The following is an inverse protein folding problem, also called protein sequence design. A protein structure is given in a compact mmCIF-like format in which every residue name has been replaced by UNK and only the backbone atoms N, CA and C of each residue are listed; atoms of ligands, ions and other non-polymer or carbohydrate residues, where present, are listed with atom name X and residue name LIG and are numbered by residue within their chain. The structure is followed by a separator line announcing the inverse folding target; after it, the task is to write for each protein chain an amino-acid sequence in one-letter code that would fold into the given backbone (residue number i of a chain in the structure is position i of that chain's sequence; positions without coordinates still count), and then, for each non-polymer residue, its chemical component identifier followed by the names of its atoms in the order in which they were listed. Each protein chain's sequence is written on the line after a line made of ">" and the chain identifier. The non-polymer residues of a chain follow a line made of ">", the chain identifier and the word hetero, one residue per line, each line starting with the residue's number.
data_IF_580301858471
#
_entry.id   IF_580301858471
#
_cell.length_a   1.000
_cell.length_b   1.000
_cell.length_c   1.000
_cell.angle_alpha   90.00
_cell.angle_beta   90.00
_cell.angle_gamma   90.00
#
_symmetry.space_group_name_H-M   'P 1'
#
loop_
_entity.id
_entity.type
_entity.pdbx_description
1 polymer ?
#
# COMPACT_ATOMS: atom_id res chain seq x y z
N UNK A 1 22.40 8.58 -1.33
CA UNK A 1 23.82 8.33 -1.74
C UNK A 1 24.26 7.37 -1.62
N UNK A 2 24.96 7.17 -2.40
CA UNK A 2 25.99 6.31 -3.00
C UNK A 2 27.22 6.49 -4.08
N UNK A 3 27.93 5.92 -4.16
CA UNK A 3 29.03 5.43 -4.98
C UNK A 3 29.06 6.41 -6.48
N UNK A 4 29.60 7.01 -7.23
CA UNK A 4 29.43 7.30 -8.51
C UNK A 4 30.17 6.47 -9.31
N UNK A 5 30.35 5.58 -9.40
CA UNK A 5 31.26 4.51 -10.47
C UNK A 5 32.66 4.34 -10.34
N UNK A 6 32.96 4.71 -9.17
CA UNK A 6 34.48 5.15 -8.53
C UNK A 6 34.26 5.58 -7.11
N UNK A 7 35.93 5.26 -6.63
CA UNK A 7 36.19 5.70 -5.50
C UNK A 7 36.04 7.22 -5.23
N UNK A 8 36.38 7.94 -5.99
CA UNK A 8 36.54 9.51 -5.93
C UNK A 8 35.12 10.29 -6.26
N UNK A 9 34.33 9.58 -6.35
CA UNK A 9 33.12 10.54 -6.48
C UNK A 9 31.47 10.12 -5.66
N UNK A 10 30.94 10.57 -5.13
CA UNK A 10 29.79 9.86 -4.40
C UNK A 10 28.50 11.04 -5.58
N UNK A 11 27.46 10.14 -5.60
CA UNK A 11 26.17 10.86 -5.84
C UNK A 11 25.36 11.18 -4.68
N UNK A 12 24.55 12.01 -4.70
CA UNK A 12 23.94 12.51 -3.98
C UNK A 12 22.03 12.86 -4.46
N UNK A 13 21.38 12.61 -3.86
CA UNK A 13 20.06 12.63 -4.19
C UNK A 13 19.85 13.73 -2.92
N UNK A 14 19.68 15.30 -2.80
CA UNK A 14 19.23 16.33 -2.18
C UNK A 14 17.61 16.61 -2.28
N UNK A 15 16.58 16.43 -1.65
CA UNK A 15 15.79 17.08 -1.75
C UNK A 15 15.83 18.17 -0.86
N UNK A 16 14.41 19.07 -1.28
CA UNK A 16 14.02 20.14 -0.67
C UNK A 16 13.16 20.03 0.55
N UNK A 17 12.94 20.61 1.63
CA UNK A 17 11.77 20.15 2.74
C UNK A 17 10.52 19.71 2.44
N UNK A 18 9.76 20.22 1.15
CA UNK A 18 8.61 20.06 0.28
C UNK A 18 8.63 18.69 -0.36
N UNK A 19 9.89 18.09 -0.36
CA UNK A 19 10.09 16.99 -1.05
C UNK A 19 9.71 16.91 -2.62
N UNK A 20 9.36 17.89 -3.43
CA UNK A 20 9.33 18.33 -4.90
C UNK A 20 9.83 18.89 -5.88
N UNK A 21 11.37 18.88 -5.29
CA UNK A 21 12.63 19.04 -6.01
C UNK A 21 13.87 17.83 -5.10
N UNK A 22 14.23 17.52 -6.23
CA UNK A 22 15.46 16.46 -6.05
C UNK A 22 16.37 17.08 -6.99
N UNK A 23 17.73 17.07 -5.93
CA UNK A 23 19.10 17.97 -7.16
C UNK A 23 19.89 16.52 -7.21
N UNK A 24 20.19 16.37 -7.77
CA UNK A 24 21.31 14.93 -7.89
C UNK A 24 22.69 15.56 -8.23
N UNK A 25 23.43 15.30 -7.37
CA UNK A 25 24.31 16.26 -7.09
C UNK A 25 25.51 15.16 -7.20
N UNK A 26 27.09 15.64 -7.75
CA UNK A 26 27.79 14.65 -8.15
C UNK A 26 28.61 15.41 -7.07
N UNK A 27 29.51 14.61 -6.15
CA UNK A 27 30.33 15.29 -4.86
C UNK A 27 31.85 14.92 -5.21
N UNK A 28 32.76 15.20 -5.00
CA UNK A 28 34.41 14.53 -5.46
C UNK A 28 34.73 14.39 -3.84
N UNK A 29 35.11 13.18 -3.70
CA UNK A 29 35.57 12.43 -1.90
C UNK A 29 36.46 13.23 -1.83
N UNK A 30 37.58 13.69 -2.48
CA UNK A 30 38.81 14.09 -1.95
C UNK A 30 38.91 15.78 -1.30
N UNK A 31 38.03 16.40 -2.70
CA UNK A 31 38.40 17.66 -2.71
C UNK A 31 36.71 18.38 -1.78
N UNK A 32 35.66 17.43 -1.81
CA UNK A 32 34.54 18.06 -1.37
C UNK A 32 33.70 19.16 -2.08
N UNK A 33 34.56 19.07 -3.15
CA UNK A 33 33.47 20.00 -4.83
C UNK A 33 32.22 19.11 -5.10
N UNK A 34 31.70 19.87 -4.99
CA UNK A 34 30.10 19.47 -5.53
C UNK A 34 29.53 20.13 -7.07
N UNK A 35 28.32 19.40 -7.99
CA UNK A 35 27.62 19.82 -8.56
C UNK A 35 26.90 19.22 -9.01
N UNK A 36 25.41 20.25 -9.05
CA UNK A 36 24.43 19.48 -9.67
C UNK A 36 24.55 19.28 -10.82
N UNK A 37 24.31 17.80 -11.21
CA UNK A 37 24.19 17.52 -12.81
C UNK A 37 22.56 17.42 -13.27
N UNK A 38 21.40 17.50 -12.97
CA UNK A 38 20.06 17.60 -12.75
C UNK A 38 19.48 17.50 -11.61
N UNK A 39 17.84 18.26 -12.16
CA UNK A 39 17.25 18.65 -10.85
C UNK A 39 15.55 17.62 -11.04
N UNK A 40 15.14 17.01 -10.52
CA UNK A 40 13.72 16.37 -10.44
C UNK A 40 13.07 17.38 -9.95
N UNK A 41 11.51 17.77 -10.32
CA UNK A 41 10.71 18.48 -9.90
C UNK A 41 9.68 17.78 -10.25
N UNK A 42 8.40 18.08 -9.16
CA UNK A 42 6.94 17.81 -9.27
C UNK A 42 5.88 18.64 -8.16
N UNK A 43 4.82 19.14 -8.83
CA UNK A 43 3.88 19.67 -7.99
C UNK A 43 3.43 19.35 -6.92
N UNK A 44 3.60 17.91 -6.53
CA UNK A 44 3.29 17.43 -5.45
C UNK A 44 4.56 17.16 -4.80
N UNK A 45 5.23 15.79 -4.95
CA UNK A 45 6.06 15.36 -4.36
C UNK A 45 6.93 14.48 -5.34
N UNK A 46 8.63 14.16 -5.03
CA UNK A 46 9.50 13.20 -5.62
C UNK A 46 9.52 11.83 -4.23
N UNK A 47 9.55 11.15 -5.15
CA UNK A 47 10.23 9.63 -4.20
C UNK A 47 11.17 9.52 -4.56
N UNK A 48 12.16 8.63 -3.22
CA UNK A 48 13.95 8.63 -3.93
C UNK A 48 13.45 7.63 -4.03
N UNK A 49 14.28 7.08 -5.03
CA UNK A 49 14.44 5.76 -5.83
C UNK A 49 16.11 5.26 -5.59
N UNK A 50 16.34 4.44 -4.77
CA UNK A 50 17.42 3.61 -4.59
C UNK A 50 18.03 2.53 -5.85
N UNK A 51 17.55 2.90 -7.30
CA UNK A 51 18.09 1.46 -7.90
C UNK A 51 18.20 2.70 -9.03
N UNK A 52 19.49 3.86 -8.61
CA UNK A 52 20.13 4.50 -9.42
C UNK A 52 21.24 3.14 -9.81
N UNK A 53 21.77 2.97 -10.77
CA UNK A 53 23.20 2.45 -11.48
C UNK A 53 23.99 3.24 -12.96
N UNK A 54 25.05 3.15 -12.42
CA UNK A 54 26.28 3.69 -13.27
C UNK A 54 26.40 2.37 -14.92
N UNK A 55 26.02 3.19 -15.55
CA UNK A 55 26.27 2.66 -17.11
C UNK A 55 27.19 3.04 -17.95
N UNK A 56 27.46 2.31 -18.71
CA UNK A 56 29.06 2.60 -19.73
C UNK A 56 30.44 2.91 -19.05
N UNK A 57 30.99 2.55 -18.08
CA UNK A 57 32.16 3.15 -17.15
C UNK A 57 31.75 4.54 -16.56
N UNK A 58 30.14 4.59 -15.95
CA UNK A 58 30.28 5.72 -15.21
C UNK A 58 29.86 6.85 -16.18
N UNK A 59 29.35 7.12 -17.59
CA UNK A 59 29.09 7.77 -18.46
C UNK A 59 27.41 8.28 -18.51
N UNK A 60 26.66 7.50 -17.75
CA UNK A 60 25.01 7.33 -18.19
C UNK A 60 24.60 6.71 -16.74
N UNK A 61 23.42 6.85 -15.82
CA UNK A 61 23.07 6.38 -14.88
C UNK A 61 21.43 6.16 -15.59
N UNK A 62 21.15 5.28 -15.07
CA UNK A 62 19.48 4.83 -14.91
C UNK A 62 19.02 6.11 -13.69
N UNK A 63 17.52 6.33 -13.87
CA UNK A 63 16.64 7.43 -13.37
C UNK A 63 15.35 6.86 -13.26
N UNK A 64 14.48 6.57 -12.35
CA UNK A 64 12.91 6.26 -12.41
C UNK A 64 12.46 7.57 -12.09
N UNK A 65 11.43 8.30 -13.39
CA UNK A 65 10.52 9.31 -13.55
C UNK A 65 9.21 9.03 -13.30
N UNK A 66 8.31 10.11 -12.90
CA UNK A 66 7.29 10.14 -13.57
C UNK A 66 6.75 11.74 -14.46
N UNK A 67 7.93 12.04 -15.00
CA UNK A 67 7.78 13.14 -15.22
C UNK A 67 7.19 13.16 -16.74
N UNK A 68 6.51 11.90 -17.17
CA UNK A 68 5.47 11.76 -18.41
C UNK A 68 4.11 11.31 -18.10
N UNK A 69 4.00 11.37 -16.47
CA UNK A 69 2.95 10.74 -15.84
C UNK A 69 2.70 9.35 -15.58
N UNK A 70 3.97 9.03 -15.92
CA UNK A 70 3.60 7.03 -15.42
C UNK A 70 5.44 7.12 -14.73
N UNK A 71 5.53 6.01 -13.82
CA UNK A 71 6.58 5.35 -13.71
C UNK A 71 7.42 5.14 -14.58
N UNK A 72 8.31 5.88 -15.13
CA UNK A 72 9.11 4.93 -16.08
C UNK A 72 10.35 5.06 -15.78
N UNK A 73 11.84 4.01 -16.63
CA UNK A 73 12.86 4.01 -16.36
C UNK A 73 13.42 4.96 -17.45
N UNK A 74 14.25 5.93 -17.12
CA UNK A 74 15.47 6.70 -18.14
C UNK A 74 16.74 6.67 -17.92
N UNK A 75 17.38 6.71 -19.08
CA UNK A 75 18.75 6.46 -19.03
C UNK A 75 19.27 8.33 -18.96
N UNK A 76 20.34 8.56 -18.58
CA UNK A 76 20.27 10.15 -17.91
C UNK A 76 22.20 10.00 -18.59
N UNK A 77 22.51 11.13 -19.07
CA UNK A 77 23.90 11.45 -19.71
C UNK A 77 24.74 12.02 -17.87
N UNK A 78 26.01 11.83 -17.86
CA UNK A 78 26.55 11.78 -16.73
C UNK A 78 26.28 13.52 -16.36
N UNK A 79 26.54 14.24 -17.31
CA UNK A 79 26.20 15.83 -17.39
C UNK A 79 24.90 16.27 -17.29
N UNK A 80 23.51 15.44 -17.37
CA UNK A 80 22.55 15.76 -17.00
C UNK A 80 21.70 16.18 -18.38
N UNK A 81 22.58 16.04 -19.59
CA UNK A 81 22.26 16.61 -20.66
C UNK A 81 21.10 15.81 -21.49
N UNK A 82 21.54 14.61 -21.71
CA UNK A 82 20.87 13.97 -22.47
C UNK A 82 19.47 13.02 -21.34
N UNK A 83 18.74 13.06 -22.03
CA UNK A 83 17.46 12.09 -21.62
C UNK A 83 16.95 11.15 -22.32
N UNK A 84 17.03 9.77 -21.99
CA UNK A 84 16.24 8.57 -22.97
C UNK A 84 15.34 8.04 -22.11
N UNK A 85 14.31 7.93 -23.04
CA UNK A 85 13.31 7.20 -22.09
C UNK A 85 13.47 5.74 -22.77
N UNK A 86 13.39 4.76 -21.26
CA UNK A 86 13.58 2.83 -21.60
C UNK A 86 12.06 2.42 -21.85
N UNK A 87 11.52 2.98 -21.08
CA UNK A 87 10.29 2.17 -20.62
C UNK A 87 8.76 2.81 -20.87
N UNK A 88 8.78 3.54 -22.39
CA UNK A 88 7.13 3.94 -22.85
C UNK A 88 6.29 3.48 -22.86
N UNK A 89 5.09 3.70 -22.48
CA UNK A 89 4.11 3.23 -22.15
C UNK A 89 2.55 3.68 -20.90
N UNK A 90 1.64 2.97 -21.18
CA UNK A 90 0.58 3.79 -20.04
C UNK A 90 0.09 2.78 -18.77
N UNK A 91 1.73 2.40 -18.42
CA UNK A 91 2.62 1.82 -17.07
C UNK A 91 3.17 2.09 -16.05
N UNK A 92 3.12 1.49 -15.14
CA UNK A 92 4.31 1.70 -13.95
C UNK A 92 5.13 0.71 -13.89
N UNK A 93 6.41 1.75 -14.00
CA UNK A 93 7.58 0.75 -13.44
C UNK A 93 7.73 0.36 -11.80
N UNK A 94 7.26 -0.57 -11.37
CA UNK A 94 6.54 -0.71 -10.21
C UNK A 94 8.56 -0.84 -9.27
N UNK A 95 9.19 -1.95 -10.07
CA UNK A 95 10.61 -1.86 -9.32
C UNK A 95 11.82 -2.16 -10.61
N UNK A 96 12.61 -1.63 -10.47
CA UNK A 96 13.50 -2.02 -11.35
C UNK A 96 14.59 -3.15 -10.56
N UNK A 97 14.53 -4.20 -11.37
CA UNK A 97 15.19 -5.16 -11.33
C UNK A 97 16.80 -5.42 -11.25
N UNK A 98 17.01 -5.16 -12.60
CA UNK A 98 18.65 -5.31 -13.43
C UNK A 98 18.57 -4.45 -14.76
N UNK A 99 20.18 -3.92 -15.25
CA UNK A 99 20.15 -3.51 -15.99
C UNK A 99 21.31 -3.91 -16.79
N UNK A 100 21.40 -4.90 -17.72
CA UNK A 100 22.56 -6.00 -18.39
C UNK A 100 22.57 -5.22 -19.64
N UNK A 101 23.41 -4.32 -19.29
CA UNK A 101 24.44 -3.44 -20.48
C UNK A 101 24.95 -4.92 -21.38
N UNK A 102 25.39 -5.84 -21.57
CA UNK A 102 25.76 -7.00 -22.53
C UNK A 102 25.07 -7.31 -22.77
N UNK A 103 23.65 -7.66 -22.75
CA UNK A 103 22.68 -8.13 -23.53
C UNK A 103 21.73 -6.79 -24.29
N UNK A 104 21.43 -5.44 -23.38
CA UNK A 104 21.32 -4.33 -23.67
C UNK A 104 19.80 -4.81 -23.14
N UNK A 105 19.51 -4.86 -22.54
CA UNK A 105 18.12 -5.31 -21.54
C UNK A 105 18.17 -4.85 -20.31
N UNK A 106 16.89 -4.14 -20.16
CA UNK A 106 16.50 -3.71 -18.39
C UNK A 106 15.33 -4.98 -18.11
N UNK A 107 15.55 -5.25 -16.95
CA UNK A 107 14.25 -6.16 -16.33
C UNK A 107 13.79 -5.54 -14.86
N UNK A 108 12.45 -5.45 -15.11
CA UNK A 108 11.17 -4.89 -14.25
C UNK A 108 10.27 -5.81 -13.84
N UNK A 109 9.81 -4.79 -12.76
CA UNK A 109 8.52 -5.16 -12.40
C UNK A 109 7.36 -4.16 -12.91
N UNK A 110 6.52 -4.46 -13.60
CA UNK A 110 5.43 -4.02 -13.87
C UNK A 110 3.98 -4.93 -13.87
N UNK A 111 2.81 -4.33 -14.23
CA UNK A 111 1.37 -4.72 -14.33
C UNK A 111 0.85 -3.89 -15.19
N UNK A 112 0.79 -3.79 -16.18
CA UNK A 112 0.31 -3.24 -17.42
C UNK A 112 -1.60 -3.16 -17.40
N UNK A 113 -1.61 -4.41 -17.35
CA UNK A 113 -3.25 -4.98 -17.08
C UNK A 113 -3.66 -4.79 -16.25
N UNK A 114 -2.76 -5.18 -14.52
CA UNK A 114 -3.79 -5.30 -13.43
C UNK A 114 -3.28 -4.91 -12.43
N UNK A 115 -3.68 -3.83 -11.80
CA UNK A 115 -3.16 -2.92 -10.80
C UNK A 115 -2.73 -3.84 -9.53
N UNK A 116 -3.57 -4.81 -9.42
CA UNK A 116 -3.43 -5.73 -8.37
C UNK A 116 -2.55 -6.86 -8.02
N UNK A 117 -1.97 -6.76 -8.96
CA UNK A 117 -0.44 -7.87 -9.34
C UNK A 117 0.86 -7.02 -10.19
N UNK A 118 1.87 -8.25 -9.84
CA UNK A 118 3.22 -7.84 -9.62
C UNK A 118 3.57 -9.31 -11.46
N UNK A 119 4.51 -8.72 -12.14
CA UNK A 119 5.49 -9.77 -13.05
C UNK A 119 6.47 -9.17 -13.57
N UNK A 120 7.12 -9.77 -13.99
CA UNK A 120 8.39 -9.34 -14.55
C UNK A 120 8.52 -9.23 -16.14
N UNK A 121 8.75 -8.32 -16.07
CA UNK A 121 9.15 -7.55 -17.72
C UNK A 121 10.32 -7.39 -17.94
N UNK A 122 11.29 -7.44 -19.26
CA UNK A 122 12.13 -6.95 -19.90
C UNK A 122 11.95 -6.05 -21.23
N UNK A 123 12.95 -5.28 -21.69
CA UNK A 123 12.90 -4.39 -22.24
C UNK A 123 14.36 -3.64 -23.38
N UNK A 124 14.49 -3.07 -24.55
CA UNK A 124 15.73 -2.82 -24.73
C UNK A 124 16.08 -1.79 -24.07
N UNK A 125 17.37 -1.59 -23.94
CA UNK A 125 18.05 0.07 -23.51
C UNK A 125 17.63 0.82 -24.20
N UNK A 126 17.55 0.50 -25.67
CA UNK A 126 17.20 1.93 -26.49
C UNK A 126 15.73 2.01 -26.93
N UNK A 127 15.59 2.04 -25.68
CA UNK A 127 13.42 2.28 -25.50
C UNK A 127 13.08 1.83 -27.30
N UNK A 128 13.43 1.11 -27.68
CA UNK A 128 12.78 0.51 -29.38
C UNK A 128 11.99 -1.06 -28.92
N UNK A 129 10.63 -0.85 -29.21
CA UNK A 129 9.97 -1.70 -29.09
C UNK A 129 8.97 -2.23 -28.10
N UNK A 130 8.11 -3.15 -27.63
CA UNK A 130 6.93 -3.26 -26.38
C UNK A 130 7.64 -4.29 -25.64
N UNK A 131 7.74 -3.94 -24.30
CA UNK A 131 8.16 -4.68 -23.11
C UNK A 131 7.57 -5.92 -23.63
N UNK A 132 8.70 -7.18 -22.96
CA UNK A 132 8.07 -8.76 -23.05
C UNK A 132 8.03 -9.40 -21.18
N UNK A 133 6.58 -9.92 -21.21
CA UNK A 133 6.60 -10.36 -20.09
C UNK A 133 7.43 -11.74 -19.85
N UNK A 134 7.94 -11.70 -18.80
CA UNK A 134 8.83 -13.03 -18.71
C UNK A 134 8.21 -13.80 -17.56
N UNK A 135 7.13 -13.37 -16.54
CA UNK A 135 6.68 -14.43 -15.87
C UNK A 135 5.83 -15.38 -16.29
N UNK A 136 5.52 -16.61 -16.10
CA UNK A 136 4.51 -17.11 -17.01
C UNK A 136 3.06 -17.00 -16.67
N UNK A 137 2.71 -17.18 -17.71
CA UNK A 137 0.70 -17.10 -17.36
C UNK A 137 0.04 -17.53 -15.84
N UNK A 138 1.03 -18.99 -15.53
CA UNK A 138 0.48 -19.32 -14.74
C UNK A 138 0.84 -19.13 -13.40
N UNK A 139 1.58 -18.18 -13.13
CA UNK A 139 2.13 -17.37 -11.77
C UNK A 139 1.09 -16.08 -12.06
N UNK A 140 -0.16 -15.97 -11.77
CA UNK A 140 -1.03 -14.82 -11.87
C UNK A 140 -1.01 -14.70 -10.40
N UNK A 141 -0.69 -13.22 -10.26
CA UNK A 141 -0.56 -13.25 -8.36
C UNK A 141 0.65 -12.10 -8.65
N UNK A 142 1.23 -12.08 -6.79
CA UNK A 142 2.64 -11.36 -7.08
C UNK A 142 3.75 -11.86 -7.06
N UNK A 143 4.60 -11.57 -7.79
CA UNK A 143 5.76 -11.98 -8.60
C UNK A 143 6.90 -11.49 -7.99
N UNK A 144 7.52 -11.97 -7.60
CA UNK A 144 9.33 -10.98 -6.98
C UNK A 144 10.44 -11.75 -7.71
N UNK A 145 11.52 -11.41 -7.56
CA UNK A 145 12.68 -11.65 -8.20
C UNK A 145 13.86 -11.28 -7.51
N UNK A 146 14.43 -12.09 -7.59
CA UNK A 146 16.46 -11.69 -7.23
C UNK A 146 17.16 -12.42 -8.40
N UNK A 147 17.86 -11.20 -9.38
CA UNK A 147 17.92 -12.19 -10.84
C UNK A 147 19.92 -11.29 -10.69
N UNK A 148 19.99 -12.62 -11.00
CA UNK A 148 21.50 -13.05 -11.03
C UNK A 148 22.41 -11.72 -11.76
N UNK A 149 23.82 -11.42 -11.91
CA UNK A 149 24.07 -10.82 -12.52
C UNK A 149 24.37 -11.39 -14.07
N UNK A 150 24.11 -10.71 -15.57
CA UNK A 150 24.02 -10.89 -16.08
C UNK A 150 23.18 -12.15 -17.07
N UNK A 151 21.97 -11.71 -16.15
CA UNK A 151 20.50 -12.65 -15.92
C UNK A 151 20.09 -13.46 -16.74
N UNK A 152 21.08 -14.56 -16.04
CA UNK A 152 21.17 -16.03 -16.33
C UNK A 152 20.20 -16.94 -15.67
N UNK A 153 19.96 -16.49 -14.58
CA UNK A 153 19.45 -16.89 -13.54
C UNK A 153 18.66 -16.13 -12.43
N UNK A 154 17.35 -16.63 -11.78
CA UNK A 154 16.77 -16.02 -10.80
C UNK A 154 16.05 -16.48 -9.69
N UNK A 155 15.98 -16.04 -8.05
CA UNK A 155 15.04 -16.77 -7.20
C UNK A 155 13.75 -15.73 -7.81
N UNK A 156 12.54 -16.51 -8.26
CA UNK A 156 11.64 -16.71 -8.04
C UNK A 156 10.39 -16.73 -7.13
N UNK A 157 10.08 -15.71 -6.62
CA UNK A 157 8.94 -16.09 -5.07
C UNK A 157 7.72 -15.25 -5.81
N UNK A 158 6.86 -16.61 -5.52
CA UNK A 158 5.77 -16.22 -5.98
C UNK A 158 4.06 -16.40 -4.89
N UNK A 159 3.06 -15.92 -4.78
CA UNK A 159 1.99 -15.85 -3.62
C UNK A 159 0.93 -15.03 -4.46
N UNK A 160 -0.63 -15.75 -4.40
CA UNK A 160 -1.96 -15.23 -4.47
C UNK A 160 -2.66 -15.40 -3.47
N UNK A 161 -3.56 -14.29 -3.62
CA UNK A 161 -4.17 -14.56 -2.58
C UNK A 161 -5.11 -15.63 -1.66
N UNK A 162 -5.36 -16.55 -3.22
CA UNK A 162 -5.30 -18.03 -2.68
C UNK A 162 -4.46 -19.00 -3.09
N UNK A 163 -3.27 -18.88 -2.77
CA UNK A 163 -2.15 -19.68 -3.45
C UNK A 163 -1.12 -19.46 -1.95
N UNK A 164 -0.85 -20.03 -1.63
CA UNK A 164 0.60 -20.47 -0.57
C UNK A 164 1.55 -19.82 -1.35
N UNK A 165 2.63 -18.94 -0.22
CA UNK A 165 4.05 -18.57 -0.80
C UNK A 165 4.65 -19.87 -1.43
N UNK A 166 5.81 -19.72 -2.53
CA UNK A 166 6.71 -20.60 -3.22
C UNK A 166 7.68 -20.30 -3.69
N UNK A 167 8.70 -20.61 -3.26
CA UNK A 167 10.17 -19.84 -3.53
C UNK A 167 10.96 -21.13 -4.81
N UNK A 168 11.62 -20.31 -6.12
CA UNK A 168 11.98 -21.49 -7.02
C UNK A 168 13.20 -20.94 -7.44
N UNK A 169 14.46 -21.60 -7.72
CA UNK A 169 15.21 -21.28 -8.61
C UNK A 169 15.22 -21.66 -10.01
N UNK A 170 15.36 -20.57 -10.95
CA UNK A 170 14.74 -20.54 -11.93
C UNK A 170 16.35 -20.22 -13.61
N UNK A 171 16.19 -20.26 -14.23
CA UNK A 171 16.40 -19.80 -15.44
C UNK A 171 15.75 -19.00 -16.67
N UNK A 172 16.66 -17.93 -16.85
CA UNK A 172 16.31 -16.55 -17.45
C UNK A 172 16.68 -16.84 -19.02
N UNK A 173 15.87 -16.39 -20.21
CA UNK A 173 14.64 -15.71 -20.12
C UNK A 173 13.49 -16.43 -20.03
N UNK A 174 13.68 -18.00 -20.27
CA UNK A 174 12.56 -18.78 -20.37
C UNK A 174 11.94 -19.43 -19.14
N UNK A 175 12.07 -18.52 -17.95
CA UNK A 175 11.48 -18.80 -16.88
C UNK A 175 11.83 -20.54 -16.50
N UNK A 176 12.49 -21.58 -17.21
CA UNK A 176 12.41 -22.34 -16.98
C UNK A 176 13.08 -22.87 -15.16
N UNK A 177 12.09 -23.39 -14.66
CA UNK A 177 12.22 -23.64 -12.94
C UNK A 177 13.79 -25.00 -12.80
N UNK A 178 14.35 -24.88 -12.53
CA UNK A 178 15.93 -25.94 -11.87
C UNK A 178 15.37 -26.35 -11.09
N UNK A 179 15.20 -25.61 -9.84
CA UNK A 179 15.03 -26.35 -8.60
C UNK A 179 13.80 -25.58 -7.92
N UNK A 180 13.07 -26.17 -7.11
CA UNK A 180 11.90 -25.69 -6.20
C UNK A 180 12.56 -25.55 -4.76
N UNK A 181 12.59 -24.52 -4.45
CA UNK A 181 13.34 -24.38 -2.97
C UNK A 181 12.52 -24.39 -1.93
N UNK A 182 11.03 -23.66 -2.00
CA UNK A 182 10.46 -23.74 -0.80
C UNK A 182 8.76 -23.79 -1.34
N UNK A 183 8.55 -25.01 -1.40
CA UNK A 183 6.77 -25.59 -2.30
C UNK A 183 5.64 -24.98 -0.90
N UNK A 184 5.96 -25.36 0.75
CA UNK A 184 5.09 -25.11 1.34
C UNK A 184 3.67 -26.02 1.46
N UNK A 185 4.19 -27.42 1.00
CA UNK A 185 3.06 -28.19 1.14
C UNK A 185 1.79 -28.51 1.95
N UNK A 186 2.92 -28.27 3.46
CA UNK A 186 2.36 -29.13 4.73
C UNK A 186 0.95 -27.45 4.98
N UNK A 187 1.78 -26.19 4.60
CA UNK A 187 1.07 -25.13 4.47
C UNK A 187 0.01 -25.27 3.36
N UNK A 188 -0.05 -25.69 2.23
CA UNK A 188 -1.11 -25.86 1.60
C UNK A 188 -2.42 -26.42 1.52
N UNK A 189 -1.90 -27.85 2.25
CA UNK A 189 -2.65 -29.16 2.78
C UNK A 189 -3.76 -28.73 3.83
N UNK A 190 -2.93 -27.94 4.65
CA UNK A 190 -3.48 -27.48 6.02
C UNK A 190 -4.43 -26.40 5.74
N UNK A 191 -4.77 -25.45 4.62
CA UNK A 191 -5.51 -24.34 4.38
C UNK A 191 -6.09 -25.07 3.46
N UNK A 192 -6.26 -26.40 2.89
CA UNK A 192 -7.06 -26.99 1.81
C UNK A 192 -8.12 -27.45 2.34
N UNK A 193 -7.81 -27.80 3.70
CA UNK A 193 -8.98 -28.27 4.53
C UNK A 193 -10.28 -27.28 5.31
N UNK A 194 -9.45 -25.98 5.39
CA UNK A 194 -10.59 -24.56 5.75
C UNK A 194 -11.83 -24.58 5.05
N UNK A 195 -13.02 -24.65 5.56
CA UNK A 195 -14.18 -24.47 5.03
C UNK A 195 -14.12 -23.16 4.07
N UNK A 196 -13.46 -22.88 3.27
CA UNK A 196 -13.73 -21.20 2.95
C UNK A 196 -14.15 -20.87 1.04
N UNK A 197 -14.10 -20.08 0.57
CA UNK A 197 -14.49 -19.71 -0.75
C UNK A 197 -12.99 -18.52 -1.02
N UNK A 198 -13.04 -19.20 -2.36
CA UNK A 198 -11.91 -18.61 -2.59
C UNK A 198 -11.68 -16.45 -2.60
N UNK A 199 -10.69 -15.93 -2.37
CA UNK A 199 -11.01 -14.66 -2.23
C UNK A 199 -11.13 -13.78 -4.17
N UNK A 200 -12.70 -13.22 -4.39
CA UNK A 200 -13.05 -12.71 -5.31
C UNK A 200 -12.19 -11.02 -5.61
N UNK A 201 -11.76 -10.71 -6.65
CA UNK A 201 -11.31 -9.00 -7.12
C UNK A 201 -12.51 -8.78 -7.72
N UNK A 202 -12.69 -7.67 -7.51
CA UNK A 202 -13.75 -7.19 -8.69
C UNK A 202 -13.01 -5.22 -8.79
N UNK A 203 -13.92 -4.40 -9.48
CA UNK A 203 -13.43 -3.15 -9.47
C UNK A 203 -15.21 -2.49 -9.51
N UNK A 204 -15.07 -1.44 -8.63
CA UNK A 204 -16.07 -0.64 -8.31
C UNK A 204 -16.19 0.64 -9.11
N UNK A 205 -17.63 1.81 -9.54
CA UNK A 205 -17.27 2.41 -10.33
C UNK A 205 -17.85 3.54 -8.66
N UNK A 206 -17.50 4.38 -8.71
CA UNK A 206 -17.54 5.25 -7.50
C UNK A 206 -18.21 6.54 -7.97
N UNK A 207 -18.63 6.92 -9.54
CA UNK A 207 -18.44 8.24 -10.07
C UNK A 207 -17.57 8.63 -10.69
N UNK A 208 -18.06 9.78 -11.89
CA UNK A 208 -16.96 10.50 -12.31
C UNK A 208 -15.80 9.87 -12.78
N UNK A 209 -16.38 8.51 -13.58
CA UNK A 209 -15.13 7.92 -13.87
C UNK A 209 -14.50 7.14 -13.22
N UNK A 210 -14.56 7.50 -12.17
CA UNK A 210 -13.05 6.13 -11.28
C UNK A 210 -14.03 5.31 -10.82
N UNK A 211 -12.88 4.45 -11.31
CA UNK A 211 -12.78 3.20 -10.90
C UNK A 211 -11.80 2.39 -9.77
N UNK A 212 -12.23 1.55 -8.89
CA UNK A 212 -11.75 1.42 -7.48
C UNK A 212 -11.54 0.18 -8.14
N UNK A 213 -10.14 -0.85 -7.27
CA UNK A 213 -10.01 -2.13 -7.20
C UNK A 213 -10.23 -2.54 -5.83
N UNK A 214 -11.07 -3.93 -6.18
CA UNK A 214 -11.70 -4.08 -4.83
C UNK A 214 -11.30 -5.54 -4.50
N UNK A 215 -11.28 -6.43 -3.32
CA UNK A 215 -11.73 -8.00 -3.29
C UNK A 215 -12.10 -8.34 -2.18
N UNK A 216 -12.63 -9.43 -2.05
CA UNK A 216 -14.09 -9.93 -1.12
C UNK A 216 -13.81 -11.42 -0.88
N UNK A 217 -14.12 -11.57 0.23
CA UNK A 217 -14.23 -12.93 1.03
C UNK A 217 -15.38 -13.25 1.64
N UNK A 218 -16.40 -14.51 1.12
CA UNK A 218 -17.64 -14.78 1.27
C UNK A 218 -17.56 -15.95 2.48
N UNK A 219 -18.75 -15.71 2.94
CA UNK A 219 -18.59 -17.21 3.95
C UNK A 219 -18.78 -18.51 3.34
N UNK A 220 -18.54 -19.78 3.97
CA UNK A 220 -18.26 -20.72 3.24
C UNK A 220 -19.89 -21.83 2.34
N UNK A 221 -20.96 -21.34 3.44
CA UNK A 221 -21.97 -21.68 3.20
C UNK A 221 -22.99 -20.64 2.86
N UNK A 222 -22.03 -19.29 1.78
CA UNK A 222 -22.60 -18.30 1.17
C UNK A 222 -24.06 -18.51 0.13
N UNK A 223 -25.23 -18.07 0.40
CA UNK A 223 -26.33 -18.17 -0.37
C UNK A 223 -26.65 -16.32 -0.77
N UNK A 224 -26.50 -16.10 -1.97
CA UNK A 224 -27.14 -14.68 -2.75
C UNK A 224 -28.38 -14.36 -2.25
N UNK A 225 -29.23 -15.11 -1.90
CA UNK A 225 -30.44 -14.36 -1.08
C UNK A 225 -30.78 -13.98 0.17
N UNK A 226 -29.45 -13.90 0.52
CA UNK A 226 -29.58 -13.39 2.11
C UNK A 226 -28.93 -12.41 2.57
N UNK A 227 -28.83 -11.59 3.05
CA UNK A 227 -27.88 -10.83 3.94
C UNK A 227 -27.04 -10.68 5.04
N UNK A 228 -26.19 -9.94 4.85
CA UNK A 228 -24.71 -10.40 5.74
C UNK A 228 -23.95 -9.36 5.86
N UNK A 229 -23.80 -9.07 7.43
CA UNK A 229 -22.94 -8.20 7.88
C UNK A 229 -21.59 -8.30 7.25
N UNK A 230 -20.61 -6.77 6.31
CA UNK A 230 -19.73 -7.05 6.11
C UNK A 230 -18.45 -5.90 7.15
N UNK A 231 -17.33 -6.50 7.02
CA UNK A 231 -16.36 -5.55 7.47
C UNK A 231 -15.34 -5.20 6.33
N UNK A 232 -15.09 -3.59 6.67
CA UNK A 232 -14.26 -3.04 5.84
C UNK A 232 -13.09 -3.09 6.04
N UNK A 233 -11.88 -3.34 5.44
CA UNK A 233 -10.28 -3.65 5.85
C UNK A 233 -10.29 -2.43 5.23
N UNK A 234 -9.34 -1.44 5.52
CA UNK A 234 -9.25 -0.22 5.29
C UNK A 234 -7.71 0.11 5.10
N UNK A 235 -6.80 0.94 4.65
CA UNK A 235 -5.16 1.73 4.92
C UNK A 235 -5.52 2.77 4.26
N UNK A 236 -6.04 3.10 3.37
CA UNK A 236 -5.89 4.44 2.46
C UNK A 236 -5.24 5.04 2.28
N UNK A 237 -4.25 5.12 2.72
CA UNK A 237 -3.08 6.27 2.69
C UNK A 237 -1.98 5.98 1.52
N UNK A 238 -1.23 6.58 1.38
CA UNK A 238 0.15 6.80 0.10
C UNK A 238 0.76 6.02 0.48
N UNK A 239 1.41 4.93 1.64
CA UNK A 239 1.77 4.59 2.16
C UNK A 239 1.67 3.04 1.97
N UNK A 240 1.04 2.27 1.45
CA UNK A 240 0.08 0.81 1.23
C UNK A 240 -1.04 0.38 0.26
N UNK A 241 -1.00 -0.50 -0.25
CA UNK A 241 -1.88 -1.15 -0.96
C UNK A 241 -2.40 -1.93 -0.03
N UNK A 242 -3.80 -2.18 0.13
CA UNK A 242 -4.57 -3.35 0.46
C UNK A 242 -4.88 -4.47 -0.63
N UNK A 243 -5.74 -4.05 -1.80
CA UNK A 243 -5.71 -4.56 -2.33
C UNK A 243 -4.40 -4.97 -3.68
N UNK A 244 -3.75 -5.82 -3.15
CA UNK A 244 -3.13 -6.67 -4.13
C UNK A 244 -3.17 -8.24 -4.08
N UNK A 245 -3.20 -8.62 -4.88
CA UNK A 245 -3.01 -10.30 -5.35
C UNK A 245 -1.87 -11.33 -4.67
N UNK A 246 -1.83 -11.33 -3.35
CA UNK A 246 -1.08 -11.91 -3.02
C UNK A 246 -1.11 -12.80 -1.35
N UNK A 247 -0.39 -13.37 -0.40
CA UNK A 247 -0.85 -14.46 0.42
C UNK A 247 -0.85 -13.15 1.31
N UNK A 248 -1.87 -13.03 2.51
CA UNK A 248 -1.54 -12.22 3.37
C UNK A 248 -1.33 -12.51 4.56
N UNK A 249 -0.90 -11.57 5.56
CA UNK A 249 -0.94 -11.88 7.05
C UNK A 249 -2.21 -12.10 7.89
N UNK A 250 -3.02 -11.79 7.30
CA UNK A 250 -4.79 -11.25 8.10
C UNK A 250 -5.60 -12.49 7.43
N UNK A 251 -4.93 -12.94 6.27
CA UNK A 251 -5.59 -14.23 5.87
C UNK A 251 -6.46 -15.23 6.39
N UNK A 252 -5.98 -15.81 7.54
CA UNK A 252 -6.76 -16.62 8.52
C UNK A 252 -7.69 -16.15 9.67
N UNK A 253 -7.26 -14.42 9.74
CA UNK A 253 -8.21 -14.26 10.82
C UNK A 253 -9.36 -13.67 10.01
N UNK A 254 -9.16 -13.31 8.68
CA UNK A 254 -10.72 -13.17 7.85
C UNK A 254 -11.15 -14.55 7.59
N UNK A 255 -10.57 -15.51 7.23
CA UNK A 255 -11.41 -16.59 6.81
C UNK A 255 -12.07 -16.72 7.88
N UNK A 256 -11.60 -17.13 9.35
CA UNK A 256 -12.34 -17.27 10.66
C UNK A 256 -13.30 -16.12 10.74
N UNK A 257 -13.39 -14.92 10.55
CA UNK A 257 -14.52 -14.03 10.12
C UNK A 257 -15.46 -14.79 9.50
N UNK A 258 -15.36 -15.06 8.13
CA UNK A 258 -16.00 -15.59 6.80
C UNK A 258 -16.82 -16.52 7.48
N UNK A 259 -16.31 -17.98 8.48
CA UNK A 259 -16.76 -18.73 9.15
C UNK A 259 -17.67 -18.72 9.72
N UNK A 260 -17.70 -17.36 10.48
CA UNK A 260 -18.71 -16.90 11.40
C UNK A 260 -20.12 -16.14 10.55
N UNK A 261 -19.95 -16.04 9.49
CA UNK A 261 -20.73 -15.50 8.71
C UNK A 261 -20.82 -13.81 8.11
N UNK A 262 -19.83 -13.15 8.63
CA UNK A 262 -19.58 -12.18 7.80
C UNK A 262 -18.76 -11.75 6.50
N UNK A 263 -18.73 -11.16 5.43
CA UNK A 263 -18.41 -10.46 4.63
C UNK A 263 -17.15 -9.64 4.65
N UNK A 264 -16.05 -10.26 4.03
CA UNK A 264 -14.83 -9.21 4.34
C UNK A 264 -14.63 -8.59 3.18
N UNK A 265 -13.86 -7.31 2.91
CA UNK A 265 -13.96 -6.45 2.35
C UNK A 265 -13.10 -5.34 2.07
N UNK A 266 -12.37 -4.86 0.74
CA UNK A 266 -11.43 -4.13 0.86
C UNK A 266 -11.34 -3.53 -0.52
N UNK A 267 -11.32 -1.77 -0.41
CA UNK A 267 -11.25 -1.11 -1.53
C UNK A 267 -10.12 -0.36 -1.37
N UNK A 268 -8.94 -0.24 -2.59
CA UNK A 268 -7.79 0.71 -2.41
C UNK A 268 -8.92 2.35 -3.64
N UNK A 269 -8.75 3.15 -2.51
CA UNK A 269 -9.19 4.54 -3.40
C UNK A 269 -7.55 5.20 -3.79
N UNK A 270 -8.48 6.48 -4.43
CA UNK A 270 -7.01 7.56 -5.57
C UNK A 270 -6.23 7.79 -3.86
N UNK A 271 -5.52 7.53 -4.52
CA UNK A 271 -3.76 8.33 -3.78
C UNK A 271 -3.00 7.15 -2.95
N UNK A 272 -3.14 5.68 -3.10
CA UNK A 272 -2.55 4.91 -2.57
C UNK A 272 -1.57 4.47 -3.55
N UNK A 273 -0.50 3.77 -3.72
CA UNK A 273 0.78 3.78 -4.31
C UNK A 273 0.42 2.57 -5.19
N UNK A 274 -0.55 2.28 -5.70
CA UNK A 274 -0.94 1.41 -6.89
C UNK A 274 -0.35 1.76 -7.89
N UNK A 275 -0.18 0.97 -9.29
CA UNK A 275 0.79 1.29 -10.47
C UNK A 275 -0.48 2.32 -11.25
N UNK A 276 -1.12 3.07 -10.94
CA UNK A 276 -2.08 3.37 -11.88
C UNK A 276 -1.58 4.85 -12.69
N UNK A 277 -0.61 4.99 -12.78
CA UNK A 277 0.30 6.24 -13.07
C UNK A 277 0.41 7.40 -11.86
N UNK A 278 0.98 8.68 -12.17
CA UNK A 278 1.28 9.90 -11.38
C UNK A 278 0.07 10.39 -10.93
N UNK A 279 -0.65 10.71 -11.52
CA UNK A 279 -2.15 11.33 -11.38
C UNK A 279 -3.62 10.48 -10.22
N UNK A 280 -3.22 9.00 -10.54
CA UNK A 280 -3.77 8.54 -9.28
C UNK A 280 -3.14 8.35 -7.80
N UNK A 281 -1.81 8.21 -7.84
CA UNK A 281 -1.12 8.14 -6.73
C UNK A 281 -0.89 9.72 -5.80
N UNK A 282 -0.92 10.71 -6.95
CA UNK A 282 -0.51 12.25 -6.50
C UNK A 282 -1.87 13.21 -6.03
N UNK A 283 -3.06 12.56 -6.76
CA UNK A 283 -4.68 13.00 -6.00
C UNK A 283 -4.48 12.93 -4.65
N UNK A 284 -4.09 12.08 -3.63
CA UNK A 284 -3.91 12.57 -2.36
C UNK A 284 -3.01 14.16 -1.86
N UNK A 285 -2.33 14.57 -2.53
CA UNK A 285 -1.97 15.61 -2.11
C UNK A 285 -2.36 16.97 -1.32
N UNK A 286 -1.75 17.33 -0.40
CA UNK A 286 -2.65 18.01 0.68
C UNK A 286 -4.61 17.28 0.69
N UNK A 287 -4.68 16.18 0.72
CA UNK A 287 -6.19 15.74 0.88
C UNK A 287 -6.34 14.02 1.88
N UNK A 288 -5.12 13.76 2.64
CA UNK A 288 -5.21 12.77 3.59
C UNK A 288 -6.23 13.44 4.51
N UNK A 289 -7.14 12.33 4.86
CA UNK A 289 -8.44 11.98 5.48
C UNK A 289 -9.39 12.45 5.28
N UNK A 290 -9.47 13.65 3.63
CA UNK A 290 -10.47 13.88 3.54
C UNK A 290 -10.67 12.70 1.77
N UNK A 291 -9.88 13.12 0.93
CA UNK A 291 -10.36 11.83 -0.03
C UNK A 291 -10.77 10.80 -0.27
N UNK A 292 -9.57 9.53 0.33
CA UNK A 292 -9.66 8.63 1.18
C UNK A 292 -10.93 8.68 1.69
N UNK A 293 -11.15 8.97 2.38
CA UNK A 293 -12.64 8.69 3.51
C UNK A 293 -13.70 8.94 2.55
N UNK A 294 -13.39 10.12 1.58
CA UNK A 294 -14.30 10.30 0.61
C UNK A 294 -14.97 9.22 -0.39
N UNK A 295 -13.73 8.79 -0.95
CA UNK A 295 -13.53 7.57 -1.98
C UNK A 295 -14.22 6.68 -1.31
N UNK A 296 -13.55 5.91 -0.04
CA UNK A 296 -14.02 4.72 0.65
C UNK A 296 -15.67 4.82 1.01
N UNK A 297 -16.46 5.78 1.53
CA UNK A 297 -17.68 6.06 1.97
C UNK A 297 -18.80 5.73 0.22
N UNK A 298 -18.11 6.51 -0.71
CA UNK A 298 -18.97 5.92 -1.93
C UNK A 298 -18.47 5.08 -2.29
N UNK A 299 -17.42 4.03 -2.69
CA UNK A 299 -16.96 2.89 -2.35
C UNK A 299 -18.07 2.11 -1.98
N UNK A 300 -18.16 1.98 -0.48
CA UNK A 300 -19.33 1.34 0.34
C UNK A 300 -20.70 1.33 -0.29
N UNK A 301 -21.12 2.61 -0.41
CA UNK A 301 -22.34 3.22 -1.14
C UNK A 301 -22.69 1.96 -2.37
N UNK A 302 -21.78 2.29 -3.47
CA UNK A 302 -21.85 1.50 -5.03
C UNK A 302 -21.52 0.03 -4.74
N UNK A 303 -21.10 -0.10 -3.59
CA UNK A 303 -21.44 -1.98 -2.97
C UNK A 303 -22.42 -2.55 -2.61
N UNK A 304 -22.84 -1.64 -2.35
CA UNK A 304 -24.17 -1.82 -1.06
C UNK A 304 -25.34 -1.78 -2.08
N UNK A 305 -25.07 -0.91 -3.00
CA UNK A 305 -26.17 -0.86 -4.05
C UNK A 305 -25.73 -2.22 -5.35
N UNK A 306 -24.63 -2.55 -5.58
CA UNK A 306 -24.23 -3.45 -6.61
C UNK A 306 -23.98 -5.21 -6.18
N UNK A 307 -24.06 -5.36 -4.98
CA UNK A 307 -24.19 -6.66 -3.94
C UNK A 307 -25.36 -6.08 -2.88
N UNK A 308 -26.56 -6.83 -3.33
CA UNK A 308 -27.96 -7.26 -2.98
C UNK A 308 -27.43 -7.59 -1.47
N UNK A 309 -26.77 -9.25 -1.23
CA UNK A 309 -26.56 -9.51 0.10
C UNK A 309 -26.14 -8.85 0.81
N UNK A 310 -25.23 -7.72 0.82
CA UNK A 310 -24.27 -7.05 2.13
C UNK A 310 -25.38 -6.08 2.52
N UNK A 311 -25.65 -6.69 4.20
CA UNK A 311 -26.63 -5.75 4.64
C UNK A 311 -26.15 -4.28 5.25
N UNK A 312 -27.03 -3.32 4.78
CA UNK A 312 -26.71 -2.17 5.00
C UNK A 312 -26.81 -1.49 6.26
N UNK A 313 -27.87 -2.07 6.95
CA UNK A 313 -27.23 -2.00 8.54
C UNK A 313 -26.56 -2.65 9.09
N UNK A 314 -25.55 -3.26 8.64
CA UNK A 314 -24.50 -4.01 9.48
C UNK A 314 -23.33 -3.57 8.71
N UNK A 315 -22.93 -2.50 8.61
CA UNK A 315 -21.67 -2.51 8.05
C UNK A 315 -20.45 -2.16 9.08
N UNK A 316 -19.44 -2.59 8.99
CA UNK A 316 -18.02 -2.64 10.10
C UNK A 316 -17.10 -1.46 9.22
N UNK A 317 -16.07 -1.48 9.93
CA UNK A 317 -14.42 -1.09 9.29
C UNK A 317 -13.71 -1.36 10.34
N UNK A 318 -12.55 -1.64 9.88
CA UNK A 318 -11.58 -1.89 10.94
C UNK A 318 -9.85 -1.29 9.93
N UNK A 319 -8.79 -1.11 11.13
CA UNK A 319 -7.68 -0.96 10.54
C UNK A 319 -6.77 -0.83 10.82
N UNK A 320 -5.45 -0.72 10.72
CA UNK A 320 -4.03 -0.22 11.79
C UNK A 320 -3.39 0.84 10.54
N UNK A 321 -2.81 1.38 11.80
CA UNK A 321 -1.82 2.74 11.79
C UNK A 321 -2.42 3.43 11.21
N UNK A 322 -2.34 4.14 9.22
CA UNK A 322 -3.32 4.63 8.70
C UNK A 322 -4.72 4.15 7.95
N UNK A 323 -4.44 3.27 8.43
CA UNK A 323 -6.19 2.15 8.60
C UNK A 323 -6.88 2.49 9.59
N UNK A 324 -6.25 2.43 10.75
CA UNK A 324 -6.80 3.27 11.76
C UNK A 324 -7.38 4.54 11.97
N UNK A 325 -6.69 5.69 11.55
CA UNK A 325 -7.10 6.95 10.80
C UNK A 325 -7.97 6.73 10.14
N UNK A 326 -7.84 5.96 8.71
CA UNK A 326 -9.05 5.83 7.97
C UNK A 326 -10.14 5.67 8.77
N UNK A 327 -10.27 4.44 9.95
CA UNK A 327 -11.38 3.79 10.37
C UNK A 327 -11.99 4.91 11.35
N UNK A 328 -11.03 5.17 11.95
CA UNK A 328 -11.92 6.77 12.65
C UNK A 328 -11.99 7.94 11.71
N UNK A 329 -11.56 8.59 11.02
CA UNK A 329 -12.40 8.89 9.67
C UNK A 329 -13.71 8.69 9.38
N UNK A 330 -13.84 7.45 8.91
CA UNK A 330 -14.97 6.78 8.67
C UNK A 330 -16.10 6.85 9.51
N UNK A 331 -16.37 6.16 11.03
CA UNK A 331 -16.69 6.80 11.97
C UNK A 331 -17.15 7.95 12.34
N UNK A 332 -16.40 9.02 12.09
CA UNK A 332 -16.64 10.64 12.51
C UNK A 332 -17.05 11.03 11.53
N UNK A 333 -16.65 11.05 10.23
CA UNK A 333 -17.48 11.88 8.76
C UNK A 333 -18.43 11.31 7.94
N UNK A 334 -19.06 9.96 8.31
CA UNK A 334 -19.94 8.88 7.60
C UNK A 334 -20.54 8.41 8.78
N UNK A 335 -21.10 8.74 10.11
CA UNK A 335 -21.67 8.22 11.04
C UNK A 335 -22.85 7.27 10.77
N UNK A 336 -23.73 8.00 9.71
CA UNK A 336 -25.03 7.24 9.21
C UNK A 336 -24.45 5.38 8.36
N UNK A 337 -23.22 5.52 7.51
CA UNK A 337 -22.98 4.51 6.95
C UNK A 337 -22.03 3.45 7.43
N UNK A 338 -21.45 4.06 8.43
CA UNK A 338 -20.70 2.52 9.73
C UNK A 338 -21.35 3.28 10.57
N UNK A 339 -21.29 1.59 11.06
CA UNK A 339 -22.66 0.91 12.61
C UNK A 339 -21.24 0.51 13.72
N UNK A 340 -20.32 0.01 13.06
CA UNK A 340 -19.09 -0.59 13.90
C UNK A 340 -17.59 -0.19 13.25
N UNK A 341 -16.99 0.56 14.35
CA UNK A 341 -15.66 1.12 14.09
C UNK A 341 -14.47 0.26 14.59
N UNK A 342 -13.23 -0.56 14.36
CA UNK A 342 -12.28 -0.93 15.17
C UNK A 342 -10.99 0.06 14.64
N UNK A 343 -10.34 0.63 15.67
CA UNK A 343 -9.65 1.56 15.00
C UNK A 343 -7.76 1.16 16.18
N UNK A 344 -7.10 0.61 15.42
CA UNK A 344 -5.67 0.19 15.75
C UNK A 344 -4.35 0.90 15.84
N UNK A 345 -3.57 1.31 16.30
CA UNK A 345 -2.54 2.46 16.60
C UNK A 345 -3.22 3.54 15.71
N UNK A 346 -3.75 4.55 16.04
CA UNK A 346 -4.06 5.14 14.50
C UNK A 346 -3.62 6.62 14.88
N UNK A 347 -3.15 7.37 13.93
CA UNK A 347 -3.27 8.95 13.76
C UNK A 347 -3.97 9.22 13.77
N UNK A 348 -4.49 10.41 15.42
CA UNK A 348 -5.44 11.18 15.81
C UNK A 348 -5.60 12.41 15.23
N UNK A 349 -4.22 12.84 15.13
CA UNK A 349 -4.22 13.92 14.30
C UNK A 349 -3.01 14.13 13.44
N UNK A 350 -2.87 14.52 12.57
CA UNK A 350 -2.23 14.56 10.77
C UNK A 350 -0.66 15.29 11.55
N UNK A 351 -0.95 16.41 12.27
CA UNK A 351 0.45 16.92 13.02
C UNK A 351 1.33 16.29 13.90
N UNK A 352 0.89 15.38 14.27
CA UNK A 352 1.56 14.47 15.49
C UNK A 352 2.49 13.69 15.10
N UNK A 353 1.96 12.91 13.55
CA UNK A 353 2.76 11.86 13.06
C UNK A 353 4.16 12.37 12.14
N UNK A 354 5.39 12.32 12.13
CA UNK A 354 6.54 12.53 11.51
C UNK A 354 6.34 13.17 10.27
N UNK A 355 7.85 14.45 10.31
CA UNK A 355 7.02 15.56 9.81
C UNK A 355 7.41 15.00 8.15
N UNK A 356 8.55 13.92 7.76
CA UNK A 356 8.74 13.64 6.48
C UNK A 356 7.78 13.00 6.06
N UNK A 357 7.02 11.93 6.25
CA UNK A 357 5.76 11.72 6.09
C UNK A 357 5.24 12.80 5.65
N UNK A 358 4.56 13.63 6.58
CA UNK A 358 3.42 13.95 6.68
C UNK A 358 3.34 16.09 6.23
N UNK A 359 4.75 16.38 5.57
CA UNK A 359 5.05 17.06 5.13
C UNK A 359 5.03 17.08 3.53
N UNK A 360 5.56 15.57 3.13
CA UNK A 360 5.39 14.96 2.04
C UNK A 360 3.91 15.38 1.12
N UNK A 361 3.34 14.73 1.96
CA UNK A 361 1.86 14.55 1.38
C UNK A 361 1.10 15.57 1.75
N UNK A 362 1.24 16.41 2.86
CA UNK A 362 0.00 17.19 3.26
C UNK A 362 1.16 18.90 3.38
N UNK A 363 2.24 19.33 2.76
CA UNK A 363 2.37 20.26 2.27
C UNK A 363 3.03 21.00 4.26
N UNK A 364 3.79 21.90 4.08
CA UNK A 364 3.81 22.44 5.39
C UNK A 364 2.71 23.24 6.29
N UNK A 365 3.28 22.48 7.47
CA UNK A 365 1.69 22.96 8.20
C UNK A 365 1.43 24.70 8.28
N UNK A 366 2.76 25.47 8.31
CA UNK A 366 2.68 26.85 8.72
C UNK A 366 2.17 27.06 7.23
N UNK A 367 1.92 27.10 6.38
CA UNK A 367 1.31 27.34 5.29
C UNK A 367 0.16 27.17 4.88
N UNK A 368 -0.17 25.57 5.18
CA UNK A 368 -1.54 24.93 5.26
C UNK A 368 -1.88 24.02 6.22
N UNK A 369 -1.86 25.16 7.39
CA UNK A 369 -3.05 24.12 8.63
C UNK A 369 -4.17 23.78 8.61
N UNK A 370 -5.06 24.50 7.84
CA UNK A 370 -6.37 24.00 7.14
C UNK A 370 -6.33 22.17 6.88
N UNK A 371 -5.45 21.99 6.00
CA UNK A 371 -5.35 20.47 5.37
C UNK A 371 -5.29 19.65 6.82
N UNK A 372 -4.19 20.17 7.67
CA UNK A 372 -4.40 19.07 8.32
C UNK A 372 -5.56 19.19 9.53
N UNK A 373 -5.55 20.11 10.11
CA UNK A 373 -7.40 20.22 11.12
C UNK A 373 -8.54 19.61 10.47
N UNK A 374 -8.47 19.59 9.34
CA UNK A 374 -9.64 18.84 8.17
C UNK A 374 -9.60 17.44 7.86
N UNK A 375 -8.34 16.96 7.89
CA UNK A 375 -7.96 15.89 7.37
C UNK A 375 -7.61 14.73 8.91
N UNK A 376 -7.69 15.40 10.06
CA UNK A 376 -7.38 14.88 11.43
C UNK A 376 -8.57 14.21 11.65
N UNK A 377 -8.61 12.98 12.45
CA UNK A 377 -10.62 12.42 12.90
C UNK A 377 -10.31 13.16 14.08
N UNK A 378 -9.58 13.49 14.86
CA UNK A 378 -10.18 14.25 16.01
C UNK A 378 -11.19 15.74 16.02
N UNK A 379 -11.02 16.45 14.32
CA UNK A 379 -11.61 17.52 14.37
C UNK A 379 -13.29 17.27 13.88
N UNK A 380 -13.37 15.44 13.68
CA UNK A 380 -14.66 14.79 13.73
C UNK A 380 -15.52 13.97 14.38
N UNK A 381 -14.96 14.12 15.39
CA UNK A 381 -15.10 12.93 16.88
C UNK A 381 -16.33 13.64 17.13
N UNK A 382 -16.74 14.78 17.39
CA UNK A 382 -18.22 15.01 17.72
C UNK A 382 -19.70 14.42 17.25
N UNK A 383 -19.01 13.65 16.16
CA UNK A 383 -20.09 13.20 14.48
C UNK A 383 -20.17 12.13 15.47
N UNK A 384 -19.69 11.04 15.76
CA UNK A 384 -19.50 9.67 16.41
C UNK A 384 -21.29 8.76 16.70
N UNK A 385 -21.68 8.20 16.28
CA UNK A 385 -23.15 7.69 16.42
C UNK A 385 -22.73 6.24 16.52
N UNK A 386 -21.87 5.38 15.50
CA UNK A 386 -21.69 3.93 15.86
C UNK A 386 -20.85 3.51 16.91
N UNK A 387 -20.71 1.97 16.90
CA UNK A 387 -19.86 1.71 18.05
C UNK A 387 -18.52 1.92 17.90
N UNK A 388 -17.40 1.81 18.53
CA UNK A 388 -16.40 2.59 18.47
C UNK A 388 -15.39 1.94 19.28
N UNK A 389 -14.43 1.29 18.76
CA UNK A 389 -13.00 0.44 19.37
C UNK A 389 -11.84 1.33 19.04
N UNK A 390 -11.38 1.72 20.29
CA UNK A 390 -9.88 2.19 20.03
C UNK A 390 -8.47 1.62 20.49
N UNK A 391 -7.53 1.15 19.82
CA UNK A 391 -6.35 0.40 20.69
C UNK A 391 -5.46 0.76 20.37
N UNK A 392 -4.62 1.11 21.25
CA UNK A 392 -3.17 1.21 21.15
C UNK A 392 -1.94 0.74 22.00
N UNK A 393 -0.95 1.10 21.36
CA UNK A 393 0.40 0.44 22.40
C UNK A 393 0.74 1.92 23.06
N UNK A 394 0.82 1.68 24.61
CA UNK A 394 1.40 2.80 25.16
C UNK A 394 2.89 3.30 24.88
N UNK A 395 3.46 1.82 24.29
CA UNK A 395 4.84 2.28 23.81
C UNK A 395 4.77 2.44 22.57
N UNK A 396 4.03 3.12 22.00
CA UNK A 396 4.08 3.27 20.55
C UNK A 396 5.05 4.33 20.01
N UNK A 397 6.40 3.92 19.56
CA UNK A 397 7.11 4.76 19.08
C UNK A 397 7.28 5.48 17.73
N UNK A 398 6.12 5.08 17.01
CA UNK A 398 5.88 5.41 15.90
C UNK A 398 4.77 6.82 15.54
N UNK A 399 3.33 5.77 15.84
CA UNK A 399 2.14 6.67 16.35
C UNK A 399 2.03 6.95 18.36
N UNK A 400 2.59 8.18 17.91
CA UNK A 400 2.13 8.38 19.81
C UNK A 400 0.63 8.60 20.14
N UNK A 401 1.19 7.56 21.70
CA UNK A 401 0.08 7.36 22.16
C UNK A 401 -1.13 8.95 22.54
N UNK A 402 0.07 9.79 22.28
CA UNK A 402 -0.67 11.36 22.80
C UNK A 402 -1.73 11.12 21.40
N UNK A 403 -1.82 11.00 20.08
CA UNK A 403 -2.53 10.93 19.28
C UNK A 403 -4.29 9.98 20.18
N UNK A 404 -3.89 9.61 20.33
CA UNK A 404 -5.01 8.65 20.62
C UNK A 404 -5.81 9.21 21.75
N UNK A 405 -5.03 10.06 22.74
CA UNK A 405 -5.32 10.80 23.87
C UNK A 405 -6.52 11.87 23.69
N UNK A 406 -5.96 12.43 22.35
CA UNK A 406 -6.50 13.54 22.00
C UNK A 406 -8.02 13.43 21.51
N UNK A 407 -7.97 12.16 20.57
CA UNK A 407 -9.20 11.73 19.95
C UNK A 407 -9.81 11.44 21.35
N UNK A 408 -9.60 10.99 22.48
CA UNK A 408 -10.33 10.07 23.55
C UNK A 408 -11.07 11.59 24.00
N UNK A 409 -10.07 12.51 24.76
CA UNK A 409 -10.17 13.56 25.26
C UNK A 409 -11.84 14.34 24.32
N UNK A 410 -11.82 14.50 23.03
CA UNK A 410 -12.79 15.06 22.35
C UNK A 410 -14.20 14.36 22.00
N UNK A 411 -13.79 13.26 21.78
CA UNK A 411 -15.04 12.10 22.16
C UNK A 411 -15.65 12.02 23.86
N UNK A 412 -14.96 12.21 25.15
CA UNK A 412 -15.26 12.92 25.94
C UNK A 412 -16.09 14.24 25.99
N UNK A 413 -15.41 15.15 25.87
CA UNK A 413 -16.18 16.42 25.64
C UNK A 413 -17.30 16.56 25.10
N UNK A 414 -17.64 15.58 23.55
CA UNK A 414 -18.96 15.54 23.58
C UNK A 414 -19.73 14.57 23.51
N UNK A 415 -19.37 13.91 25.55
CA UNK A 415 -20.23 12.71 25.91
C UNK A 415 -20.51 11.84 24.85
N UNK A 416 -19.17 11.57 23.85
CA UNK A 416 -19.42 9.82 22.98
C UNK A 416 -19.15 8.54 23.37
N UNK A 417 -19.93 7.63 23.35
CA UNK A 417 -19.45 6.37 24.09
C UNK A 417 -18.95 5.60 23.17
N UNK A 418 -17.37 5.71 23.55
CA UNK A 418 -16.55 4.49 23.06
C UNK A 418 -16.21 3.27 24.20
N UNK A 419 -15.33 2.17 23.53
CA UNK A 419 -14.07 1.48 24.16
C UNK A 419 -13.08 1.50 23.98
N UNK A 420 -12.04 1.64 24.64
CA UNK A 420 -10.87 1.42 24.84
C UNK A 420 -9.83 0.75 25.16
N UNK A 421 -9.15 0.01 24.69
CA UNK A 421 -8.01 -1.25 24.61
C UNK A 421 -6.17 -0.30 24.82
N UNK A 422 -5.67 -0.21 25.90
CA UNK A 422 -4.52 0.14 26.28
C UNK A 422 -3.70 -1.13 26.74
N UNK A 423 -2.61 -0.82 25.13
CA UNK A 423 -1.29 -2.05 25.76
C UNK A 423 -0.13 -1.73 26.34
N UNK A 424 -0.17 -1.86 27.89
CA UNK A 424 1.12 -1.29 28.14
C UNK A 424 2.61 -1.34 27.96
N UNK A 425 3.39 -0.79 27.25
CA UNK A 425 4.49 -0.86 26.71
C UNK A 425 4.83 -1.37 25.63
N UNK A 426 3.65 -2.15 24.67
CA UNK A 426 4.22 -2.57 23.76
C UNK A 426 3.89 -1.65 21.98
N UNK A 427 4.92 -2.02 21.10
CA UNK A 427 5.16 -1.16 20.35
C UNK A 427 3.91 -0.40 19.19
N UNK A 428 4.14 -0.11 17.99
CA UNK A 428 2.95 0.41 17.07
C UNK A 428 2.64 -0.96 16.54
N UNK A 429 3.29 -2.30 16.01
CA UNK A 429 3.29 -3.83 15.58
C UNK A 429 2.13 -4.50 17.10
N UNK A 430 2.46 -4.16 18.58
CA UNK A 430 0.87 -4.53 19.27
C UNK A 430 1.29 -6.49 19.46
N UNK A 431 2.74 -6.72 18.92
CA UNK A 431 3.13 -7.95 19.24
C UNK A 431 4.19 -8.73 20.05
N UNK A 432 4.47 -7.62 21.22
CA UNK A 432 5.73 -8.12 22.24
C UNK A 432 5.07 -8.77 23.35
N UNK A 433 5.34 -9.66 23.92
CA UNK A 433 5.28 -10.52 25.16
C UNK A 433 4.54 -11.72 24.50
N UNK A 434 4.35 -12.50 25.79
CA UNK A 434 3.75 -13.82 25.81
C UNK A 434 2.10 -13.33 25.33
N UNK A 435 1.17 -14.27 24.26
CA UNK A 435 -0.30 -14.00 24.05
C UNK A 435 -0.64 -12.55 23.59
N UNK A 436 0.06 -11.80 23.38
CA UNK A 436 -0.56 -10.62 23.25
C UNK A 436 -0.71 -10.50 21.96
N UNK A 437 -0.55 -10.83 20.64
CA UNK A 437 -1.17 -11.42 19.22
C UNK A 437 -2.41 -12.09 19.58
N UNK A 438 -2.74 -13.22 20.10
CA UNK A 438 -3.80 -13.95 20.59
C UNK A 438 -5.12 -12.98 21.36
N UNK A 439 -4.39 -12.17 22.41
CA UNK A 439 -5.38 -11.07 22.82
C UNK A 439 -5.82 -10.22 22.01
N UNK A 440 -5.13 -9.44 21.15
CA UNK A 440 -5.09 -8.41 20.43
C UNK A 440 -6.72 -8.68 19.26
N UNK A 441 -6.37 -10.20 18.89
CA UNK A 441 -7.22 -10.75 17.46
C UNK A 441 -8.44 -10.79 18.33
N UNK A 442 -8.65 -11.69 19.57
CA UNK A 442 -9.58 -12.43 20.31
C UNK A 442 -10.56 -11.32 20.59
N UNK A 443 -9.85 -9.95 20.96
CA UNK A 443 -10.69 -8.83 21.55
C UNK A 443 -11.21 -8.14 20.43
N UNK A 444 -10.47 -7.86 18.96
CA UNK A 444 -10.93 -7.66 17.64
C UNK A 444 -12.29 -8.28 17.18
N UNK A 445 -12.28 -9.32 17.45
CA UNK A 445 -13.34 -10.41 17.04
C UNK A 445 -14.69 -10.43 18.16
N UNK A 446 -14.16 -10.30 19.41
CA UNK A 446 -15.42 -9.94 20.63
C UNK A 446 -16.24 -9.10 20.14
N UNK A 447 -15.03 -7.65 20.17
CA UNK A 447 -15.71 -6.69 20.18
C UNK A 447 -16.79 -6.50 18.67
N UNK A 448 -16.15 -7.40 17.68
CA UNK A 448 -17.00 -6.79 16.31
C UNK A 448 -17.97 -7.94 16.71
N UNK A 449 -18.10 -9.41 16.80
CA UNK A 449 -19.60 -9.90 17.54
C UNK A 449 -20.55 -9.50 18.20
N UNK A 450 -20.29 -8.35 19.31
CA UNK A 450 -20.72 -7.61 20.06
C UNK A 450 -21.59 -6.68 19.67
N UNK A 451 -21.05 -6.07 18.84
CA UNK A 451 -21.84 -4.58 17.84
C UNK A 451 -21.73 -5.05 16.49
N UNK A 452 -21.57 -5.87 15.79
CA UNK A 452 -21.94 -5.90 14.67
C UNK A 452 -22.03 -7.95 14.32
N UNK A 453 -23.39 -7.68 14.83
CA UNK A 453 -23.97 -9.24 15.28
C UNK A 453 -23.50 -10.26 13.70
N UNK A 454 -22.84 -11.51 13.81
CA UNK A 454 -23.06 -12.29 12.91
C UNK A 454 -23.74 -12.77 12.00
N UNK A 455 -23.63 -13.59 10.88
CA UNK A 455 -24.52 -14.57 10.13
C UNK A 455 -25.49 -13.51 9.19
N UNK A 456 -25.87 -14.41 8.33
CA UNK A 456 -26.86 -14.32 7.42
C UNK A 456 -28.16 -14.26 8.05
N UNK A 457 -28.89 -13.37 7.50
CA UNK A 457 -30.64 -12.87 7.73
C UNK A 457 -31.17 -13.11 6.52
#
# INVERSE_FOLDING_TARGET
>A
MDWAASSDEIVIQHLNRLQNQNEVILGNAKTGEVKTIFTERDSAWIDIHDELMWLKNGKELTWISERDGWRHLYIISRDGKNVKLVTPGNYDVIDLQLVDEKSGYAYFIASPDNATQKYLYRTKLDGKGKPERLTPKEFTGTNSYQISEGANYAIHNFSSANSTPISQLIKLPDHAVIKKVVENKALSENIATLKKLPTEFFQVDIGGGVMLDGWIMKPFNFDPAKKYPVLFLVYTEPAAQTVVDRWSGDFLWHTMLTQQGYIVVSVDNRGTPSPRGRDWRKSIYKKIGILNSSDQAEAVKALLQKFTFLDADRVGVWGWSGGGSATLNAMFRFPDLYKTGMAVAAVGHEKLYDTIYQERYMGLISVNPEVYEEGSPVTHAKNLKGNLLIVHGTGDDNVHYQGAELVINELIKHTKPFTMMAYPNRSHGIYEGEGTTLHLFSLLTRYLNENLPAGAK
#
